data_IF_004923894489
#
_entry.id   IF_004923894489
#
_cell.length_a   1.000
_cell.length_b   1.000
_cell.length_c   1.000
_cell.angle_alpha   90.00
_cell.angle_beta   90.00
_cell.angle_gamma   90.00
#
_symmetry.space_group_name_H-M   'P 1'
#
loop_
_entity.id
_entity.type
_entity.pdbx_description
1 polymer ?
#
# COMPACT_ATOMS: atom_id res chain seq x y z
N UNK A 1 16.05 24.31 35.36
CA UNK A 1 16.43 24.10 36.77
C UNK A 1 17.38 25.55 37.66
N UNK A 2 17.83 25.69 38.43
CA UNK A 2 18.41 26.36 39.02
C UNK A 2 20.03 25.12 39.09
N UNK A 3 21.13 25.38 39.22
CA UNK A 3 22.69 24.83 38.99
C UNK A 3 23.10 23.82 38.01
N UNK A 4 23.49 24.16 36.87
CA UNK A 4 24.34 23.53 36.03
C UNK A 4 23.71 22.34 35.28
N UNK A 5 22.82 22.00 35.61
CA UNK A 5 22.16 20.82 34.82
C UNK A 5 21.85 21.31 32.57
N UNK A 6 22.36 20.66 32.13
CA UNK A 6 22.60 21.00 30.92
C UNK A 6 21.53 20.08 30.40
N UNK A 7 20.05 20.19 29.84
CA UNK A 7 19.19 19.23 29.16
C UNK A 7 20.05 19.15 27.36
N UNK A 8 20.49 18.17 26.81
CA UNK A 8 20.54 18.20 25.06
C UNK A 8 19.32 17.54 25.22
N UNK A 9 18.39 17.53 24.40
CA UNK A 9 17.54 16.59 23.96
C UNK A 9 17.19 16.79 22.26
N UNK A 10 17.58 15.80 21.40
CA UNK A 10 17.64 15.26 20.53
C UNK A 10 16.44 14.44 20.00
N UNK A 11 15.73 15.59 19.68
CA UNK A 11 14.00 15.13 19.16
C UNK A 11 14.86 14.78 17.25
N UNK A 12 14.23 13.65 17.21
CA UNK A 12 14.60 13.17 15.71
C UNK A 12 12.95 12.78 14.71
N UNK A 13 12.35 13.23 14.44
CA UNK A 13 11.89 12.36 13.31
C UNK A 13 12.12 10.52 12.75
N UNK A 14 11.64 9.50 13.81
CA UNK A 14 11.87 8.51 13.44
C UNK A 14 10.59 7.79 12.49
N UNK A 15 9.60 8.43 12.28
CA UNK A 15 8.21 7.71 11.41
C UNK A 15 8.66 7.42 9.87
N UNK A 16 9.79 7.90 9.21
CA UNK A 16 10.56 7.25 8.22
C UNK A 16 11.26 6.35 8.09
N UNK A 17 11.62 6.15 9.24
CA UNK A 17 12.27 5.35 9.80
C UNK A 17 11.19 3.84 10.14
N UNK A 18 10.56 3.78 11.00
CA UNK A 18 9.29 3.09 11.28
C UNK A 18 8.65 2.41 10.08
N UNK A 19 8.21 3.46 8.65
CA UNK A 19 7.86 3.16 7.88
C UNK A 19 8.37 2.25 6.59
N UNK A 20 9.47 2.56 6.63
CA UNK A 20 10.84 1.79 6.09
C UNK A 20 10.80 0.42 6.63
N UNK A 21 10.80 0.26 7.81
CA UNK A 21 10.51 -1.17 8.59
C UNK A 21 9.52 -1.93 8.75
N UNK A 22 8.28 -1.39 8.48
CA UNK A 22 6.44 -1.76 8.22
C UNK A 22 7.02 -2.47 6.75
N UNK A 23 7.80 -1.44 5.53
CA UNK A 23 7.51 -2.02 4.42
C UNK A 23 8.05 -3.16 4.00
N UNK A 24 9.64 -3.29 4.95
CA UNK A 24 10.73 -4.43 4.63
C UNK A 24 9.98 -5.42 5.05
N UNK A 25 9.02 -5.79 5.98
CA UNK A 25 8.69 -6.57 6.85
C UNK A 25 7.55 -7.40 6.25
N UNK A 26 6.81 -6.34 5.40
CA UNK A 26 5.54 -6.90 4.75
C UNK A 26 5.96 -7.32 3.32
N UNK A 27 7.48 -7.10 2.49
CA UNK A 27 7.98 -7.77 1.18
C UNK A 27 8.68 -8.93 2.01
N UNK A 28 9.22 -9.43 2.64
CA UNK A 28 9.51 -9.91 3.95
C UNK A 28 8.50 -11.44 3.91
N UNK A 29 7.61 -10.52 3.89
CA UNK A 29 6.28 -11.32 4.56
C UNK A 29 5.34 -12.41 2.77
N UNK A 30 5.56 -11.17 2.08
CA UNK A 30 4.84 -11.94 0.58
C UNK A 30 5.88 -12.67 0.06
N UNK A 31 7.39 -13.14 0.03
CA UNK A 31 8.30 -13.37 -0.65
C UNK A 31 7.84 -14.94 0.14
N UNK A 32 7.66 -14.87 1.24
CA UNK A 32 7.67 -16.27 1.97
C UNK A 32 6.30 -16.64 1.55
N UNK A 33 5.10 -16.14 1.49
CA UNK A 33 3.67 -16.51 0.95
C UNK A 33 4.04 -16.97 -0.96
N UNK A 34 5.08 -16.04 -1.62
CA UNK A 34 5.02 -16.58 -2.84
C UNK A 34 5.75 -18.19 -2.73
N UNK A 35 6.68 -18.24 -2.19
CA UNK A 35 7.21 -20.13 -2.37
C UNK A 35 6.43 -21.03 -1.38
N UNK A 36 5.47 -20.30 -0.67
CA UNK A 36 4.64 -21.32 -0.12
C UNK A 36 3.41 -21.58 -0.42
N UNK A 37 2.54 -20.88 -0.83
CA UNK A 37 1.36 -20.64 -1.75
C UNK A 37 1.38 -20.97 -2.96
N UNK A 38 0.27 -22.76 -3.38
CA UNK A 38 0.30 -22.56 -4.99
C UNK A 38 -0.44 -22.51 -5.41
N UNK A 39 -1.81 -21.82 -4.72
CA UNK A 39 -2.86 -21.07 -5.41
C UNK A 39 -2.55 -19.70 -5.52
N UNK A 40 -2.51 -19.13 -7.14
CA UNK A 40 -2.28 -18.29 -7.30
C UNK A 40 -3.32 -17.18 -6.86
N UNK A 41 -4.60 -17.27 -6.80
CA UNK A 41 -5.62 -16.35 -6.53
C UNK A 41 -5.15 -15.81 -4.94
N UNK A 42 -5.20 -16.91 -3.98
CA UNK A 42 -5.23 -17.20 -2.40
C UNK A 42 -3.81 -16.66 -2.05
N UNK A 43 -3.06 -16.57 -2.93
CA UNK A 43 -1.70 -16.00 -3.06
C UNK A 43 -1.57 -14.35 -3.13
N UNK A 44 -2.80 -14.05 -3.73
CA UNK A 44 -2.72 -12.54 -4.24
C UNK A 44 -3.63 -11.77 -3.84
N UNK A 45 -4.65 -12.37 -2.68
CA UNK A 45 -5.36 -12.22 -1.87
C UNK A 45 -4.98 -11.77 -0.23
N UNK A 46 -4.27 -12.57 -0.18
CA UNK A 46 -3.05 -12.59 1.57
C UNK A 46 -2.02 -11.64 0.94
N UNK A 47 -1.81 -11.41 -0.14
CA UNK A 47 -0.70 -10.29 -0.63
C UNK A 47 -1.10 -8.95 -0.39
N UNK A 48 -2.60 -8.66 -0.88
CA UNK A 48 -3.54 -7.72 -0.77
C UNK A 48 -3.71 -7.50 0.86
N UNK A 49 -3.93 -8.54 1.10
CA UNK A 49 -4.03 -8.07 2.83
C UNK A 49 -3.15 -7.56 3.52
N UNK A 50 -1.71 -8.11 3.01
CA UNK A 50 -0.54 -7.79 3.68
C UNK A 50 0.02 -6.44 3.46
N UNK A 51 -0.28 -5.86 2.46
CA UNK A 51 -0.31 -4.29 1.21
C UNK A 51 -1.33 -3.65 1.90
N UNK A 52 -2.48 -4.08 2.39
CA UNK A 52 -3.12 -3.21 3.34
C UNK A 52 -2.82 -2.68 5.07
N UNK A 53 -2.09 -3.22 5.85
CA UNK A 53 -1.23 -2.77 6.77
C UNK A 53 -0.18 -2.27 6.65
N UNK A 54 0.33 -1.48 5.63
CA UNK A 54 1.40 -0.84 5.50
C UNK A 54 1.41 0.67 6.09
N UNK A 55 -0.06 1.32 5.69
CA UNK A 55 -0.48 2.26 6.29
C UNK A 55 -1.96 2.18 5.81
N UNK A 56 -2.86 3.59 6.70
CA UNK A 56 -3.79 3.99 6.77
C UNK A 56 -4.55 3.76 5.77
N UNK A 57 -4.32 2.95 4.70
CA UNK A 57 -5.21 2.66 3.84
C UNK A 57 -6.72 2.17 4.21
N UNK A 58 -7.68 2.86 3.71
CA UNK A 58 -8.49 3.14 3.43
C UNK A 58 -8.69 1.55 2.42
N UNK A 59 -8.54 1.23 1.45
CA UNK A 59 -8.66 -0.12 0.77
C UNK A 59 -7.19 -0.07 0.25
N UNK A 60 -6.98 -1.12 -0.47
CA UNK A 60 -5.79 -1.99 -1.07
C UNK A 60 -6.23 -2.60 -2.00
N UNK A 61 -6.04 -2.53 -3.38
CA UNK A 61 -6.27 -3.64 -4.57
C UNK A 61 -5.33 -3.94 -5.23
N UNK A 62 -5.33 -5.25 -6.00
CA UNK A 62 -4.47 -5.62 -6.72
C UNK A 62 -5.19 -5.86 -8.11
N UNK A 63 -4.48 -5.49 -9.59
CA UNK A 63 -5.54 -5.23 -10.42
C UNK A 63 -4.76 -5.98 -11.51
N UNK A 64 -5.34 -6.75 -12.42
CA UNK A 64 -4.73 -7.10 -13.73
C UNK A 64 -5.15 -6.06 -14.64
N UNK A 65 -4.62 -6.09 -15.64
CA UNK A 65 -5.28 -5.18 -17.02
C UNK A 65 -4.95 -6.20 -18.42
N UNK A 66 -6.35 -6.00 -18.65
CA UNK A 66 -6.51 -7.01 -19.42
C UNK A 66 -7.13 -6.07 -21.06
N UNK A 67 -6.65 -6.25 -22.04
CA UNK A 67 -7.44 -4.76 -22.83
C UNK A 67 -7.73 -3.75 -22.70
N UNK A 68 -7.21 -3.35 -21.74
CA UNK A 68 -7.49 -1.61 -21.63
C UNK A 68 -7.79 -1.63 -20.12
N UNK A 69 -8.68 -2.89 -19.80
CA UNK A 69 -10.00 -3.04 -18.84
C UNK A 69 -8.69 -3.23 -17.74
N UNK A 70 -9.09 -2.57 -16.13
CA UNK A 70 -8.68 -2.70 -15.01
C UNK A 70 -9.73 -3.72 -14.10
N UNK A 71 -9.42 -4.80 -14.27
CA UNK A 71 -9.82 -6.17 -13.73
C UNK A 71 -9.19 -6.29 -11.56
N UNK A 72 -10.25 -6.04 -11.64
CA UNK A 72 -9.32 -6.24 -9.75
C UNK A 72 -9.60 -7.78 -9.30
N UNK A 73 -8.51 -8.28 -8.74
CA UNK A 73 -7.84 -9.87 -8.53
C UNK A 73 -8.33 -9.85 -6.87
N UNK A 74 -7.75 -8.65 -6.66
CA UNK A 74 -7.76 -8.67 -4.46
C UNK A 74 -7.84 -7.48 -4.17
N UNK A 75 -9.04 -7.73 -3.26
CA UNK A 75 -8.99 -6.39 -2.78
C UNK A 75 -9.85 -6.50 -1.20
N UNK A 76 -8.39 -5.81 -0.27
CA UNK A 76 -9.00 -5.39 1.28
C UNK A 76 -9.00 -4.37 1.74
N UNK A 77 -9.42 -4.10 3.37
CA UNK A 77 -10.06 -2.58 3.36
C UNK A 77 -11.57 -2.64 3.73
N UNK A 78 -12.13 -2.00 4.02
CA UNK A 78 -13.41 -1.00 4.24
C UNK A 78 -14.79 -0.63 3.12
N UNK A 79 -14.30 -0.53 2.61
CA UNK A 79 -14.76 0.24 1.09
C UNK A 79 -15.08 -0.69 -0.09
N UNK A 80 -15.95 -1.92 -0.27
CA UNK A 80 -15.84 -2.57 -1.10
C UNK A 80 -16.30 -2.23 -2.36
N UNK A 81 -17.21 -1.31 -2.45
CA UNK A 81 -18.19 -0.34 -2.98
C UNK A 81 -17.16 0.51 -4.07
N UNK A 82 -15.53 0.50 -3.61
CA UNK A 82 -15.04 1.67 -4.29
C UNK A 82 -14.34 1.21 -6.03
N UNK A 83 -14.63 -0.07 -6.23
CA UNK A 83 -14.50 -0.57 -7.50
C UNK A 83 -15.07 0.22 -8.58
N UNK A 84 -16.23 0.72 -8.65
CA UNK A 84 -17.02 1.58 -9.15
C UNK A 84 -16.33 3.01 -9.50
N UNK A 85 -16.13 3.44 -8.60
CA UNK A 85 -15.16 4.82 -9.12
C UNK A 85 -13.60 4.72 -8.78
N UNK A 86 -13.23 3.89 -8.85
CA UNK A 86 -11.83 3.44 -9.31
C UNK A 86 -11.63 3.65 -10.80
N UNK A 87 -12.62 3.32 -11.38
CA UNK A 87 -12.34 3.33 -12.69
C UNK A 87 -11.96 5.02 -13.51
N UNK A 88 -12.92 5.97 -12.09
CA UNK A 88 -13.29 6.90 -12.78
C UNK A 88 -12.15 7.94 -12.10
N UNK A 89 -10.60 7.37 -11.56
CA UNK A 89 -9.90 7.77 -11.08
C UNK A 89 -8.96 8.00 -11.82
N UNK A 90 -8.18 9.32 -12.11
CA UNK A 90 -7.40 9.51 -12.73
C UNK A 90 -5.85 9.14 -12.92
N UNK A 91 -5.66 8.59 -11.20
CA UNK A 91 -4.04 7.97 -11.30
C UNK A 91 -4.13 6.55 -11.76
N UNK A 92 -5.55 5.93 -11.50
CA UNK A 92 -5.41 4.32 -12.33
C UNK A 92 -5.25 4.68 -13.99
N UNK A 93 -6.01 5.65 -14.13
CA UNK A 93 -6.18 5.58 -16.03
C UNK A 93 -4.91 5.77 -16.43
N UNK A 94 -4.02 6.76 -15.77
CA UNK A 94 -2.51 7.11 -16.41
C UNK A 94 -1.73 5.63 -15.82
N UNK A 95 -2.13 5.19 -14.61
CA UNK A 95 -1.18 3.60 -14.42
C UNK A 95 -1.38 2.71 -15.51
N UNK A 96 -2.74 2.34 -15.86
CA UNK A 96 -2.55 1.59 -16.82
C UNK A 96 -2.37 2.14 -18.42
N UNK A 97 -2.37 3.42 -18.45
CA UNK A 97 -1.50 3.59 -20.12
C UNK A 97 -0.22 3.67 -20.20
N UNK A 98 0.35 4.22 -18.93
CA UNK A 98 1.86 4.02 -18.18
C UNK A 98 2.81 2.81 -18.13
N UNK A 99 1.90 1.62 -18.07
CA UNK A 99 2.34 0.06 -17.50
C UNK A 99 3.35 0.63 -16.26
N UNK A 100 3.82 1.81 -15.18
CA UNK A 100 4.44 2.06 -14.59
C UNK A 100 4.11 2.85 -13.44
N UNK A 101 4.65 2.52 -12.08
CA UNK A 101 4.12 2.20 -10.78
C UNK A 101 4.12 3.95 -10.93
N UNK A 102 2.58 3.97 -10.72
CA UNK A 102 2.03 6.20 -10.45
C UNK A 102 1.81 6.01 -8.82
N UNK A 103 2.99 6.06 -8.18
CA UNK A 103 2.78 6.79 -6.40
C UNK A 103 2.55 8.01 -6.72
N UNK A 104 0.93 8.42 -6.43
CA UNK A 104 0.73 9.93 -6.56
C UNK A 104 -0.42 10.16 -5.18
N UNK A 105 0.03 10.64 -4.14
CA UNK A 105 -0.66 10.93 -3.27
C UNK A 105 -2.05 12.39 -3.26
N UNK A 106 -3.21 11.39 -3.83
CA UNK A 106 -4.06 12.40 -4.32
C UNK A 106 -4.88 12.71 -3.13
N UNK A 107 -4.21 13.93 -2.44
CA UNK A 107 -4.88 14.51 -1.13
C UNK A 107 -6.42 15.45 -1.27
N UNK A 108 -7.40 14.63 -1.90
CA UNK A 108 -8.87 14.74 -2.68
C UNK A 108 -9.38 13.70 -3.03
N UNK A 109 -9.15 12.59 -2.64
CA UNK A 109 -10.64 11.69 -3.55
C UNK A 109 -11.13 11.44 -2.27
N UNK A 110 -12.47 11.75 -1.77
CA UNK A 110 -13.63 11.30 -1.58
C UNK A 110 -14.62 12.70 -0.74
#
# INVERSE_FOLDING_TARGET
MPDGDYCLIIAKDVTELGRLNRLLNIINSIDKLIVREKDKKRLLEKACEKLAMLEDYSTTTICVVEDEEVIPIAISGVRKNVLEKQRECKVIKEAVKCKSIVAKDEKNVF
#
